data_IF_237335320078
#
_entry.id   IF_237335320078
#
_cell.length_a   1.000
_cell.length_b   1.000
_cell.length_c   1.000
_cell.angle_alpha   90.00
_cell.angle_beta   90.00
_cell.angle_gamma   90.00
#
_symmetry.space_group_name_H-M   'P 1'
#
loop_
_entity.id
_entity.type
_entity.pdbx_description
1 polymer ?
#
# COMPACT_ATOMS: atom_id res chain seq x y z
N UNK A 1 -16.24 1.45 -7.04
CA UNK A 1 -15.25 1.91 -6.88
C UNK A 1 -15.22 1.05 -5.17
N UNK A 2 -14.34 1.24 -4.37
CA UNK A 2 -14.36 0.96 -2.95
C UNK A 2 -14.11 1.93 -2.37
N UNK A 3 -15.62 3.04 -1.24
CA UNK A 3 -15.18 3.89 -0.77
C UNK A 3 -13.83 3.51 0.36
N UNK A 4 -13.32 4.18 0.37
CA UNK A 4 -11.76 4.15 1.77
C UNK A 4 -12.35 5.15 2.85
N UNK A 5 -12.61 5.00 3.88
CA UNK A 5 -12.56 5.90 4.69
C UNK A 5 -10.95 5.68 5.57
N UNK A 6 -11.08 7.33 5.70
CA UNK A 6 -9.28 7.25 6.65
C UNK A 6 -9.72 7.25 8.25
N UNK A 7 -9.73 6.26 9.27
CA UNK A 7 -9.56 6.25 10.35
C UNK A 7 -8.71 6.80 11.57
N UNK A 8 -9.42 7.86 12.41
CA UNK A 8 -8.48 8.47 13.63
C UNK A 8 -7.54 7.43 14.00
N UNK A 9 -6.54 8.34 14.23
CA UNK A 9 -5.62 7.72 15.11
C UNK A 9 -4.88 6.02 14.37
N UNK A 10 -4.69 6.09 13.20
CA UNK A 10 -4.07 5.23 12.31
C UNK A 10 -2.83 5.98 11.71
N UNK A 11 -1.93 5.51 11.93
CA UNK A 11 -0.98 5.81 11.28
C UNK A 11 -0.26 5.55 9.74
N UNK A 12 -0.29 5.76 8.76
CA UNK A 12 0.02 5.40 7.21
C UNK A 12 1.32 5.57 6.89
N UNK A 13 2.11 4.03 6.01
CA UNK A 13 3.01 3.77 5.72
C UNK A 13 3.28 4.03 4.67
N UNK A 14 4.45 5.39 3.90
CA UNK A 14 4.54 5.33 2.56
C UNK A 14 4.72 4.26 1.67
N UNK A 15 3.76 4.07 0.46
CA UNK A 15 3.47 3.50 -0.82
C UNK A 15 4.66 2.89 -1.44
N UNK A 16 5.36 3.89 -1.75
CA UNK A 16 6.38 3.34 -1.96
C UNK A 16 7.66 2.81 -1.79
N UNK A 17 8.13 3.61 -0.54
CA UNK A 17 9.17 3.11 0.16
C UNK A 17 8.47 1.35 0.64
N UNK A 18 7.25 1.76 0.92
CA UNK A 18 6.95 -0.11 1.78
C UNK A 18 7.07 -0.67 0.12
N UNK A 19 7.12 -0.59 -0.91
CA UNK A 19 7.66 -1.74 -2.27
C UNK A 19 8.87 -1.75 -2.45
N UNK A 20 9.10 -1.32 -1.23
CA UNK A 20 11.19 -1.87 -1.71
C UNK A 20 11.82 -2.34 -0.24
N UNK A 21 10.16 -2.35 0.77
CA UNK A 21 9.85 -3.51 2.24
C UNK A 21 10.58 -2.17 3.01
N UNK A 22 10.69 -0.84 2.86
CA UNK A 22 11.12 0.20 4.13
C UNK A 22 9.44 0.67 4.54
N UNK A 23 9.77 0.35 6.05
CA UNK A 23 8.66 0.83 6.53
C UNK A 23 8.96 2.83 7.13
N UNK A 24 8.24 3.54 6.70
CA UNK A 24 8.35 5.02 6.79
C UNK A 24 6.89 5.36 6.74
N UNK A 25 6.64 6.00 8.19
CA UNK A 25 5.26 6.99 7.69
C UNK A 25 5.35 8.05 7.15
N UNK A 26 4.09 8.16 6.51
CA UNK A 26 3.37 9.28 5.83
C UNK A 26 2.91 10.15 7.08
N UNK A 27 3.24 11.57 7.21
CA UNK A 27 2.18 12.39 7.40
C UNK A 27 1.31 12.97 6.48
N UNK A 28 -0.33 13.10 7.31
CA UNK A 28 -1.39 13.87 6.25
C UNK A 28 -1.07 15.60 7.04
N UNK A 29 -1.21 15.98 5.80
CA UNK A 29 -1.29 18.10 5.84
C UNK A 29 -2.68 18.70 5.96
N UNK A 30 -2.90 19.61 6.14
CA UNK A 30 -4.11 20.70 6.09
C UNK A 30 -4.44 20.33 4.04
N UNK A 31 -4.22 20.11 3.62
CA UNK A 31 -4.68 19.59 2.46
C UNK A 31 -5.22 18.71 2.08
N UNK A 32 -5.14 17.37 2.73
CA UNK A 32 -5.57 16.46 3.25
C UNK A 32 -4.38 15.48 2.19
N UNK A 33 -3.31 15.55 2.00
CA UNK A 33 -2.07 15.02 1.30
C UNK A 33 -1.50 14.38 2.12
N UNK A 34 -1.00 13.25 1.96
CA UNK A 34 -0.10 12.00 2.35
C UNK A 34 0.96 12.56 1.66
N UNK A 35 2.38 13.01 2.83
CA UNK A 35 3.47 13.05 2.28
C UNK A 35 4.64 12.85 2.95
N UNK A 36 5.41 11.65 2.20
CA UNK A 36 6.92 10.89 2.90
C UNK A 36 8.14 11.65 2.65
N UNK A 37 8.76 12.29 4.11
CA UNK A 37 10.27 12.56 3.99
C UNK A 37 10.93 11.97 3.23
N UNK A 38 10.93 10.64 3.12
CA UNK A 38 12.14 9.69 2.70
C UNK A 38 12.53 10.08 1.09
N UNK A 39 11.35 9.71 0.55
CA UNK A 39 11.08 9.43 -1.14
C UNK A 39 10.18 10.60 -1.62
N UNK A 40 10.45 11.63 -1.38
CA UNK A 40 9.23 12.67 -1.62
C UNK A 40 7.79 12.36 -1.98
N UNK A 41 7.43 11.00 -2.08
CA UNK A 41 5.60 11.31 -1.92
C UNK A 41 4.84 11.74 -2.21
N UNK A 42 3.66 12.30 -2.68
CA UNK A 42 2.92 13.11 -2.49
C UNK A 42 1.63 12.65 -2.98
N UNK A 43 0.47 12.26 -2.49
CA UNK A 43 -0.94 11.62 -3.13
C UNK A 43 -2.16 12.27 -2.04
N UNK A 44 -2.96 11.74 -2.52
CA UNK A 44 -4.47 11.70 -1.86
C UNK A 44 -4.46 10.19 -1.20
N UNK A 45 -5.22 9.56 0.01
CA UNK A 45 -5.64 8.66 0.53
C UNK A 45 -5.89 7.43 -0.40
N UNK A 46 -6.88 8.03 -1.60
CA UNK A 46 -7.23 7.23 -2.62
C UNK A 46 -6.22 6.41 -3.15
N UNK A 47 -5.34 7.42 -3.79
CA UNK A 47 -3.91 7.24 -4.56
C UNK A 47 -3.13 6.33 -3.88
N UNK A 48 -2.54 6.34 -2.37
CA UNK A 48 -2.23 5.47 -1.20
C UNK A 48 -2.90 4.02 -1.30
N UNK A 49 -4.32 3.98 -1.22
CA UNK A 49 -5.15 3.09 -1.31
C UNK A 49 -4.77 2.06 -2.48
N UNK A 50 -4.92 2.41 -3.22
CA UNK A 50 -4.61 1.62 -4.68
C UNK A 50 -3.38 1.16 -4.61
N UNK A 51 -1.86 1.69 -4.17
CA UNK A 51 -0.87 1.09 -4.09
C UNK A 51 -0.72 0.26 -3.08
N UNK A 52 -1.81 0.48 -1.59
CA UNK A 52 -1.88 -0.55 -0.58
C UNK A 52 -2.29 -2.04 -1.57
N UNK A 53 -2.98 -2.12 -2.11
CA UNK A 53 -3.75 -3.38 -2.86
C UNK A 53 -3.06 -3.57 -3.76
N UNK A 54 -2.13 -2.91 -4.48
CA UNK A 54 -1.34 -3.48 -5.42
C UNK A 54 -0.03 -4.43 -4.82
N UNK A 55 0.04 -3.91 -3.53
CA UNK A 55 1.23 -4.35 -2.93
C UNK A 55 0.81 -5.87 -2.08
N UNK A 56 -0.29 -5.59 -1.38
CA UNK A 56 -0.79 -6.45 -0.89
C UNK A 56 -1.28 -8.09 -2.02
N UNK A 57 -1.60 -7.69 -3.62
CA UNK A 57 -1.48 -8.52 -4.31
C UNK A 57 -0.17 -9.48 -4.75
N UNK A 58 0.84 -8.78 -4.41
CA UNK A 58 2.13 -9.30 -4.71
C UNK A 58 2.56 -10.43 -3.68
N UNK A 59 1.35 -10.83 -2.73
CA UNK A 59 1.79 -11.51 -1.54
C UNK A 59 0.64 -12.38 -1.33
N UNK A 60 -0.43 -12.22 -2.26
CA UNK A 60 -2.14 -12.94 -2.21
C UNK A 60 -1.60 -14.41 -1.75
N UNK A 61 -0.23 -14.95 -2.26
CA UNK A 61 0.21 -16.57 -2.45
C UNK A 61 0.88 -17.13 -1.64
N UNK A 62 1.38 -15.56 -0.67
CA UNK A 62 2.74 -16.39 0.39
C UNK A 62 2.00 -17.51 1.04
N UNK A 63 0.88 -17.60 1.08
CA UNK A 63 0.46 -18.64 2.74
C UNK A 63 0.15 -19.45 2.03
N UNK A 64 0.55 -19.81 0.61
CA UNK A 64 -0.43 -21.32 -0.49
C UNK A 64 1.48 -21.35 -1.30
N UNK A 65 1.79 -22.88 -0.80
CA UNK A 65 2.64 -23.54 -1.78
C UNK A 65 1.95 -24.16 -3.35
N UNK A 66 2.38 -23.42 -4.00
CA UNK A 66 1.51 -23.42 -5.46
C UNK A 66 2.51 -24.90 -5.89
N UNK A 67 1.42 -25.58 -6.22
CA UNK A 67 2.17 -27.06 -7.20
C UNK A 67 2.30 -26.69 -8.90
N UNK A 68 2.84 -27.20 -9.03
CA UNK A 68 3.51 -26.94 -10.95
C UNK A 68 2.00 -27.51 -11.27
N UNK A 69 0.93 -27.81 -11.06
CA UNK A 69 -0.01 -27.88 -11.98
C UNK A 69 -1.08 -26.95 -11.72
N UNK A 70 -1.03 -26.28 -10.78
CA UNK A 70 -1.93 -25.20 -10.21
C UNK A 70 -1.09 -23.63 -10.64
N UNK A 71 0.33 -23.42 -10.56
CA UNK A 71 1.11 -22.33 -11.60
C UNK A 71 0.44 -22.47 -13.03
N UNK A 72 0.27 -23.93 -13.62
CA UNK A 72 -0.12 -23.86 -14.84
C UNK A 72 -1.86 -23.23 -15.54
N UNK A 73 -2.28 -23.40 -14.36
CA UNK A 73 -3.67 -22.96 -14.16
C UNK A 73 -3.95 -21.11 -14.24
N UNK A 74 -2.74 -20.83 -13.77
CA UNK A 74 -2.98 -19.11 -13.12
C UNK A 74 -2.50 -18.62 -14.00
#
# INVERSE_FOLDING_TARGET
MAEYKKTEGVIYRCPLCLFTLNDVPVSEYEDGIFRCVKCGYNGSFEDMAVHYNNFRSRYKLMEKRLTLEEQRKL
#
